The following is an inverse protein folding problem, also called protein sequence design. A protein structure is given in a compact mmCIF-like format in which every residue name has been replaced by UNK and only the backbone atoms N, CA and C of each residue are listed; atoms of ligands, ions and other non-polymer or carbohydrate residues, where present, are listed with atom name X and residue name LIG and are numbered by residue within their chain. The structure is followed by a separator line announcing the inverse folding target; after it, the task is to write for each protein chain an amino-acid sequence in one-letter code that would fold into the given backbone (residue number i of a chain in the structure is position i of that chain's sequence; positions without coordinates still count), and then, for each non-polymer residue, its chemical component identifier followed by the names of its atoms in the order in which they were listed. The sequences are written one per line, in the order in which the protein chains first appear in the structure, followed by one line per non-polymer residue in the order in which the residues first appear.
data_IF_205356612582
#
_entry.id   IF_205356612582
#
_cell.length_a   1.000
_cell.length_b   1.000
_cell.length_c   1.000
_cell.angle_alpha   90.00
_cell.angle_beta   90.00
_cell.angle_gamma   90.00
#
_symmetry.space_group_name_H-M   'P 1'
#
loop_
_entity.id
_entity.type
_entity.pdbx_description
1 polymer ?
#
# COMPACT_ATOMS: atom_id res chain seq x y z
N UNK A 1 2.46 6.57 -0.18
CA UNK A 1 3.17 7.69 0.54
C UNK A 1 3.79 6.84 2.15
N UNK A 2 4.94 7.03 2.89
CA UNK A 2 4.75 6.86 3.72
C UNK A 2 5.02 7.84 4.81
N UNK A 3 5.04 7.79 6.03
CA UNK A 3 5.80 8.78 7.08
C UNK A 3 6.80 7.75 7.69
N UNK A 4 8.39 8.02 7.97
CA UNK A 4 9.77 6.98 8.16
C UNK A 4 9.70 7.59 9.71
N UNK A 5 9.99 6.91 10.83
CA UNK A 5 10.42 7.21 11.84
C UNK A 5 11.26 8.39 12.52
N UNK A 6 11.46 9.08 11.22
CA UNK A 6 12.27 10.99 11.72
C UNK A 6 10.78 11.79 11.73
N UNK A 7 9.33 11.34 11.22
CA UNK A 7 8.70 11.62 10.84
C UNK A 7 8.67 12.46 9.31
N UNK A 8 9.16 11.83 8.65
CA UNK A 8 9.72 12.98 7.22
C UNK A 8 8.63 11.59 6.27
N UNK A 9 8.39 12.53 5.21
CA UNK A 9 7.32 12.04 4.01
C UNK A 9 7.74 10.95 3.26
N UNK A 10 8.20 9.93 2.87
CA UNK A 10 8.61 9.36 1.54
C UNK A 10 7.43 8.58 0.61
N UNK A 11 8.26 8.88 -0.59
CA UNK A 11 7.45 7.52 -1.78
C UNK A 11 8.02 6.59 -1.38
N UNK A 12 6.93 5.33 -1.28
CA UNK A 12 7.07 4.05 -1.05
C UNK A 12 6.89 2.95 -2.32
N UNK A 13 6.40 3.74 -3.36
CA UNK A 13 5.94 3.05 -4.43
C UNK A 13 5.53 3.49 -5.14
N UNK A 14 5.62 3.14 -6.54
CA UNK A 14 4.43 4.06 -7.82
C UNK A 14 4.12 2.98 -8.55
N UNK A 15 3.06 2.39 -9.30
CA UNK A 15 2.74 1.33 -10.00
C UNK A 15 1.58 1.92 -10.68
N UNK A 16 1.91 1.70 -12.67
CA UNK A 16 1.10 2.22 -13.34
C UNK A 16 -0.22 0.57 -13.61
N UNK A 17 -0.97 0.87 -13.58
CA UNK A 17 -2.04 -0.45 -14.53
C UNK A 17 -3.32 -0.03 -14.57
N UNK A 18 -3.99 -0.98 -15.60
CA UNK A 18 -5.15 -0.69 -16.20
C UNK A 18 -5.85 -0.54 -15.43
N UNK A 19 -6.33 -1.74 -14.48
CA UNK A 19 -7.10 -1.96 -13.17
C UNK A 19 -7.19 -1.44 -11.61
N UNK A 20 -8.22 -0.83 -11.15
CA UNK A 20 -7.88 -0.58 -9.98
C UNK A 20 -8.40 -1.96 -8.66
N UNK A 21 -8.42 -2.77 -9.23
CA UNK A 21 -8.67 -4.24 -8.89
C UNK A 21 -8.02 -4.79 -7.65
N UNK A 22 -8.75 -5.70 -6.69
CA UNK A 22 -7.67 -6.49 -5.66
C UNK A 22 -6.34 -6.39 -5.95
N UNK A 23 -6.16 -7.40 -7.04
CA UNK A 23 -5.38 -8.10 -7.15
C UNK A 23 -4.16 -7.04 -8.05
N UNK A 24 -4.74 -6.13 -8.49
CA UNK A 24 -3.43 -5.22 -8.71
C UNK A 24 -2.85 -4.48 -7.46
N UNK A 25 -3.66 -4.03 -6.66
CA UNK A 25 -3.67 -3.46 -4.82
C UNK A 25 -2.88 -4.49 -4.28
N UNK A 26 -3.25 -5.64 -4.19
CA UNK A 26 -2.47 -6.59 -3.29
C UNK A 26 -1.18 -6.73 -4.21
N UNK A 27 -1.03 -6.64 -5.14
CA UNK A 27 0.57 -7.01 -5.79
C UNK A 27 1.19 -5.60 -5.16
N UNK A 28 0.75 -4.40 -5.61
CA UNK A 28 1.37 -2.74 -5.01
C UNK A 28 1.72 -3.09 -3.80
N UNK A 29 1.11 -3.68 -2.95
CA UNK A 29 0.97 -3.78 -1.45
C UNK A 29 2.46 -4.93 -0.69
N UNK A 30 2.27 -5.86 -1.69
CA UNK A 30 3.33 -7.31 -1.89
C UNK A 30 4.65 -6.42 -1.94
N UNK A 31 5.03 -5.71 -3.27
CA UNK A 31 6.16 -5.15 -3.36
C UNK A 31 6.83 -4.04 -1.97
N UNK A 32 6.86 -3.63 -1.19
CA UNK A 32 6.85 -2.72 -0.31
C UNK A 32 7.06 -3.68 0.71
N UNK A 33 6.50 -4.42 1.40
CA UNK A 33 6.26 -5.86 2.28
C UNK A 33 7.43 -6.51 1.74
N UNK A 34 7.95 -7.16 0.98
CA UNK A 34 9.14 -7.80 0.20
C UNK A 34 10.35 -7.21 0.57
N UNK A 35 10.64 -5.61 0.45
CA UNK A 35 11.54 -5.01 0.70
C UNK A 35 11.19 -4.45 2.51
N UNK A 36 10.92 -4.92 3.33
CA UNK A 36 10.92 -4.97 4.51
C UNK A 36 9.79 -4.11 5.05
N UNK A 37 9.17 -3.22 4.72
CA UNK A 37 7.90 -2.37 5.09
C UNK A 37 6.90 -3.58 6.08
N UNK A 38 7.18 -2.96 7.35
CA UNK A 38 6.32 -3.96 8.22
C UNK A 38 5.57 -3.07 9.40
N UNK A 39 4.10 -3.10 10.43
CA UNK A 39 3.97 -2.63 11.36
C UNK A 39 3.26 -1.44 10.89
N UNK A 40 2.62 -1.54 9.82
CA UNK A 40 2.03 0.06 9.52
C UNK A 40 0.41 -0.68 10.37
N UNK A 41 0.32 0.85 10.89
CA UNK A 41 -0.58 1.18 11.86
C UNK A 41 -2.08 2.12 11.31
N UNK A 42 -2.10 2.39 10.04
CA UNK A 42 -3.07 3.45 9.39
C UNK A 42 -2.80 3.56 8.05
N UNK A 43 -3.65 3.40 7.09
CA UNK A 43 -3.93 3.10 5.97
C UNK A 43 -4.80 4.17 5.08
N UNK A 44 -4.59 5.26 4.91
CA UNK A 44 -5.59 6.34 4.44
C UNK A 44 -5.75 6.12 2.77
N UNK A 45 -6.96 6.33 1.83
CA UNK A 45 -7.33 6.28 0.67
C UNK A 45 -8.46 7.06 0.27
N UNK A 46 -8.53 7.54 -0.97
CA UNK A 46 -9.71 7.47 -1.41
C UNK A 46 -10.90 6.48 -1.71
N UNK A 47 -12.02 6.70 -1.29
CA UNK A 47 -13.19 4.99 -0.61
C UNK A 47 -12.90 4.02 -2.00
N UNK A 48 -11.64 3.56 -2.13
CA UNK A 48 -11.66 2.29 -2.99
C UNK A 48 -12.01 0.77 -2.50
N UNK A 49 -13.17 -0.02 -3.11
CA UNK A 49 -12.97 -1.10 -2.44
C UNK A 49 -12.12 -2.20 -2.58
N UNK A 50 -11.32 -1.82 -3.89
CA UNK A 50 -10.26 -3.23 -3.97
C UNK A 50 -8.92 -2.86 -3.30
N UNK A 51 -8.72 -1.46 -2.90
CA UNK A 51 -7.42 -1.33 -2.13
C UNK A 51 -8.10 -1.68 -0.43
N UNK A 52 -9.16 -1.48 -0.29
CA UNK A 52 -9.45 -2.30 1.14
C UNK A 52 -9.53 -3.71 1.32
N UNK A 53 -10.06 -4.02 0.18
CA UNK A 53 -9.95 -5.78 -0.04
C UNK A 53 -8.26 -6.07 0.27
N UNK A 54 -7.64 -5.39 -0.51
CA UNK A 54 -5.81 -5.66 -0.81
C UNK A 54 -4.88 -5.44 0.67
N UNK A 55 -5.59 -4.27 1.20
CA UNK A 55 -5.09 -4.39 2.88
C UNK A 55 -5.47 -4.77 3.97
N UNK A 56 -6.96 -5.75 3.92
CA UNK A 56 -7.56 -6.77 4.74
C UNK A 56 -6.24 -7.48 4.47
N UNK A 57 -6.32 -8.37 3.22
CA UNK A 57 -5.63 -9.20 2.93
C UNK A 57 -4.26 -9.49 3.32
N UNK A 58 -3.60 -7.97 3.25
CA UNK A 58 -1.90 -8.11 2.79
C UNK A 58 -1.37 -7.57 4.41
N UNK A 59 -1.94 -6.61 5.03
CA UNK A 59 -1.73 -5.98 6.52
C UNK A 59 -2.23 -6.74 7.37
#
# INVERSE_FOLDING_TARGET
MDVNADGRRELLGLKVGDSKSELFWSEFIGSPKERGLSGVKLVNSDVHKGLTNAIRRML
#
